data_IF_781895969117
#
_entry.id   IF_781895969117
#
_cell.length_a   1.000
_cell.length_b   1.000
_cell.length_c   1.000
_cell.angle_alpha   90.00
_cell.angle_beta   90.00
_cell.angle_gamma   90.00
#
_symmetry.space_group_name_H-M   'P 1'
#
loop_
_entity.id
_entity.type
_entity.pdbx_description
1 polymer ?
#
# COMPACT_ATOMS: atom_id res chain seq x y z
N UNK A 1 -28.02 6.85 9.13
CA UNK A 1 -26.89 6.63 10.13
C UNK A 1 -26.18 5.31 9.04
N UNK A 2 -24.54 5.68 9.20
CA UNK A 2 -23.78 4.63 8.89
C UNK A 2 -24.29 3.19 9.34
N UNK A 3 -24.30 2.03 8.36
CA UNK A 3 -24.39 0.74 8.83
C UNK A 3 -23.05 0.08 9.79
N UNK A 4 -23.16 -0.27 10.86
CA UNK A 4 -22.50 -0.82 11.62
C UNK A 4 -21.27 -1.71 11.08
N UNK A 5 -21.69 -2.32 10.09
CA UNK A 5 -20.84 -3.62 9.13
C UNK A 5 -19.53 -2.76 8.57
N UNK A 6 -20.41 -1.69 8.15
CA UNK A 6 -19.21 -0.46 7.10
C UNK A 6 -18.08 0.71 7.85
N UNK A 7 -18.70 0.66 9.25
CA UNK A 7 -17.52 1.28 10.10
C UNK A 7 -16.72 0.01 10.62
N UNK A 8 -17.20 -1.16 10.91
CA UNK A 8 -16.12 -2.30 11.37
C UNK A 8 -15.09 -2.51 10.26
N UNK A 9 -15.50 -2.16 8.70
CA UNK A 9 -14.69 -2.71 7.62
C UNK A 9 -13.89 -1.38 7.67
N UNK A 10 -13.85 -0.18 7.59
CA UNK A 10 -13.44 0.89 7.91
C UNK A 10 -12.36 0.95 8.89
N UNK A 11 -12.51 0.52 10.12
CA UNK A 11 -11.35 0.48 11.40
C UNK A 11 -10.37 -1.09 10.75
N UNK A 12 -10.95 -1.44 10.25
CA UNK A 12 -9.81 -2.64 10.10
C UNK A 12 -9.04 -2.50 8.48
N UNK A 13 -9.81 -1.52 8.12
CA UNK A 13 -8.75 -0.86 6.50
C UNK A 13 -7.77 -0.19 7.46
N UNK A 14 -7.76 0.80 8.60
CA UNK A 14 -7.30 1.46 8.38
C UNK A 14 -5.98 0.76 9.66
N UNK A 15 -6.19 0.09 9.92
CA UNK A 15 -4.85 -1.10 11.03
C UNK A 15 -4.06 -1.49 9.72
N UNK A 16 -5.22 -2.28 8.51
CA UNK A 16 -4.01 -2.70 7.64
C UNK A 16 -3.38 -1.36 6.79
N UNK A 17 -3.80 -0.36 6.76
CA UNK A 17 -3.02 0.91 5.70
C UNK A 17 -1.54 1.26 6.78
N UNK A 18 -2.18 0.94 8.29
CA UNK A 18 -0.95 1.52 9.19
C UNK A 18 0.05 0.77 9.05
N UNK A 19 0.03 -0.95 8.76
CA UNK A 19 1.28 -1.69 8.87
C UNK A 19 1.62 -1.44 7.57
N UNK A 20 1.19 -1.47 6.78
CA UNK A 20 1.74 -1.51 5.46
C UNK A 20 2.20 0.18 4.95
N UNK A 21 1.99 1.16 5.58
CA UNK A 21 2.45 2.87 5.21
C UNK A 21 3.55 3.00 4.29
N UNK A 22 4.10 2.28 6.04
CA UNK A 22 6.07 2.80 5.57
C UNK A 22 6.61 1.77 4.22
N UNK A 23 6.21 0.90 4.24
CA UNK A 23 6.64 -0.25 3.60
C UNK A 23 6.54 0.00 2.21
N UNK A 24 4.71 0.14 1.59
CA UNK A 24 4.55 0.98 0.72
C UNK A 24 5.32 2.68 0.06
N UNK A 25 5.27 3.15 0.88
CA UNK A 25 6.04 4.60 0.93
C UNK A 25 7.13 4.29 0.30
N UNK A 26 8.44 3.58 1.14
CA UNK A 26 9.73 2.92 0.44
C UNK A 26 9.37 2.50 -1.26
N UNK A 27 8.47 1.30 -1.06
CA UNK A 27 8.27 1.58 -2.93
C UNK A 27 8.04 1.78 -3.77
N UNK A 28 7.11 2.87 -3.52
CA UNK A 28 6.81 3.92 -4.70
C UNK A 28 7.58 5.34 -5.00
N UNK A 29 8.75 5.61 -3.56
CA UNK A 29 9.66 6.34 -3.93
C UNK A 29 10.92 5.67 -4.98
N UNK A 30 11.03 4.11 -5.40
CA UNK A 30 11.77 3.31 -5.43
C UNK A 30 11.47 3.57 -7.49
N UNK A 31 10.35 3.23 -7.16
CA UNK A 31 9.07 3.94 -9.00
C UNK A 31 9.24 4.83 -9.09
N UNK A 32 9.31 5.81 -8.41
CA UNK A 32 9.50 7.03 -8.40
C UNK A 32 11.04 7.61 -8.75
N UNK A 33 11.70 7.23 -9.06
CA UNK A 33 12.95 7.46 -8.47
C UNK A 33 13.79 7.21 -10.24
N UNK A 34 14.12 8.51 -10.24
CA UNK A 34 15.08 8.71 -12.00
C UNK A 34 15.86 7.67 -11.72
N UNK A 35 16.87 7.53 -10.91
CA UNK A 35 18.57 7.10 -10.56
C UNK A 35 18.07 5.56 -10.68
N UNK A 36 16.72 4.73 -10.37
CA UNK A 36 16.21 3.35 -10.50
C UNK A 36 16.48 2.79 -11.63
N UNK A 37 17.41 1.91 -11.76
CA UNK A 37 16.99 1.33 -12.75
C UNK A 37 15.50 0.25 -12.99
N UNK A 38 15.46 0.14 -14.42
CA UNK A 38 13.80 -0.92 -14.94
C UNK A 38 13.60 -1.72 -13.67
N UNK A 39 15.12 -2.87 -13.67
CA UNK A 39 15.06 -3.89 -13.05
C UNK A 39 14.03 -3.49 -11.85
N UNK A 40 14.92 -2.60 -10.78
CA UNK A 40 14.71 -2.36 -9.27
C UNK A 40 13.18 -2.06 -9.53
N UNK A 41 12.56 -1.44 -10.72
CA UNK A 41 11.48 -0.76 -10.61
C UNK A 41 10.55 -1.85 -10.77
N UNK A 42 10.83 -3.15 -11.30
CA UNK A 42 9.95 -4.34 -11.59
C UNK A 42 10.07 -4.92 -10.20
N UNK A 43 11.14 -5.16 -9.98
CA UNK A 43 10.90 -6.07 -8.13
C UNK A 43 9.69 -4.93 -7.28
N UNK A 44 10.39 -3.84 -7.15
CA UNK A 44 9.45 -2.92 -6.34
C UNK A 44 7.49 -2.85 -6.99
N UNK A 45 7.37 -2.96 -7.90
CA UNK A 45 6.33 -3.06 -8.47
C UNK A 45 5.80 -3.97 -8.16
N UNK A 46 5.94 -5.30 -8.38
CA UNK A 46 5.85 -6.63 -7.60
C UNK A 46 5.97 -7.13 -6.60
N UNK A 47 6.50 -6.35 -5.83
CA UNK A 47 6.59 -6.59 -4.42
C UNK A 47 5.00 -5.52 -3.87
N UNK A 48 4.86 -4.45 -4.67
CA UNK A 48 3.62 -3.68 -4.32
C UNK A 48 2.84 -3.87 -4.52
N UNK A 49 2.47 -4.84 -6.12
CA UNK A 49 1.21 -5.83 -6.23
C UNK A 49 1.05 -7.12 -5.33
N UNK A 50 2.15 -7.69 -4.44
CA UNK A 50 1.71 -8.67 -3.77
C UNK A 50 1.36 -8.26 -2.22
N UNK A 51 0.93 -6.75 -2.03
CA UNK A 51 0.14 -6.35 -0.74
C UNK A 51 -1.23 -6.77 -0.85
N UNK A 52 -1.76 -6.32 0.45
CA UNK A 52 -3.04 -6.63 0.72
C UNK A 52 -3.78 -5.47 -0.09
N UNK A 53 -5.05 -5.28 -0.73
CA UNK A 53 -5.34 -4.17 -1.34
C UNK A 53 -6.23 -3.15 -0.72
N UNK A 54 -6.35 -3.02 0.39
CA UNK A 54 -6.94 -2.67 1.67
C UNK A 54 -5.18 -1.87 2.71
N UNK A 55 -4.16 -2.20 1.82
CA UNK A 55 -3.24 -1.27 2.52
C UNK A 55 -3.19 0.06 1.48
N UNK A 56 -3.66 0.01 0.83
CA UNK A 56 -4.00 1.76 0.22
C UNK A 56 -4.61 1.70 0.91
N UNK A 57 -4.04 3.46 0.83
CA UNK A 57 -4.81 4.76 2.00
C UNK A 57 -5.63 5.43 0.63
N UNK A 58 -5.71 5.07 -0.12
CA UNK A 58 -6.53 5.87 -1.69
C UNK A 58 -7.43 4.55 -1.62
#
# INVERSE_FOLDING_TARGET
MAKKSKIAANERRRVIVARYAERRAELKKVIGSVSATPAERAVAQAELNRQPRDASPV
#
